data_IF_015760975110
#
_entry.id   IF_015760975110
#
_cell.length_a   1.000
_cell.length_b   1.000
_cell.length_c   1.000
_cell.angle_alpha   90.00
_cell.angle_beta   90.00
_cell.angle_gamma   90.00
#
_symmetry.space_group_name_H-M   'P 1'
#
loop_
_entity.id
_entity.type
_entity.pdbx_description
1 polymer ?
#
# COMPACT_ATOMS: atom_id res chain seq x y z
N UNK A 1 -6.45 0.35 -11.79
CA UNK A 1 -5.32 -0.17 -11.69
C UNK A 1 -5.84 -1.75 -10.89
N UNK A 2 -6.17 -1.62 -10.49
CA UNK A 2 -6.78 -2.89 -9.62
C UNK A 2 -7.79 -3.77 -10.36
N UNK A 3 -8.33 -3.20 -11.09
CA UNK A 3 -9.14 -4.36 -12.27
C UNK A 3 -8.20 -4.89 -13.28
N UNK A 4 -7.09 -3.87 -14.00
CA UNK A 4 -6.20 -3.93 -14.92
C UNK A 4 -5.30 -5.15 -13.71
N UNK A 5 -4.80 -4.92 -12.84
CA UNK A 5 -3.81 -5.67 -12.19
C UNK A 5 -4.87 -7.38 -11.71
N UNK A 6 -5.72 -7.28 -11.61
CA UNK A 6 -6.70 -8.98 -11.09
C UNK A 6 -6.66 -9.60 -12.85
N UNK A 7 -6.58 -8.69 -14.25
CA UNK A 7 -6.62 -9.42 -15.29
C UNK A 7 -5.41 -10.32 -16.03
N UNK A 8 -3.91 -9.41 -15.81
CA UNK A 8 -3.04 -10.53 -15.47
C UNK A 8 -2.85 -11.38 -15.13
N UNK A 9 -3.65 -11.79 -13.87
CA UNK A 9 -3.84 -13.60 -13.50
C UNK A 9 -2.15 -13.59 -12.44
N UNK A 10 -1.02 -13.05 -12.48
CA UNK A 10 -0.35 -13.33 -11.36
C UNK A 10 -0.73 -12.20 -10.33
N UNK A 11 -1.14 -11.41 -10.39
CA UNK A 11 -1.45 -10.04 -9.71
C UNK A 11 -3.02 -10.45 -8.93
N UNK A 12 -3.83 -11.10 -9.37
CA UNK A 12 -5.10 -11.50 -9.15
C UNK A 12 -5.22 -11.53 -7.65
N UNK A 13 -4.51 -12.27 -7.19
CA UNK A 13 -4.21 -12.98 -5.60
C UNK A 13 -4.13 -11.59 -4.87
N UNK A 14 -3.13 -11.08 -5.54
CA UNK A 14 -1.88 -9.71 -4.66
C UNK A 14 -2.03 -8.23 -4.81
N UNK A 15 -3.50 -7.93 -5.42
CA UNK A 15 -4.35 -7.19 -5.59
C UNK A 15 -4.86 -6.82 -4.53
N UNK A 16 -5.16 -5.67 -3.88
CA UNK A 16 -6.09 -5.44 -2.79
C UNK A 16 -6.27 -4.37 -2.87
N UNK A 17 -8.07 -4.07 -2.98
CA UNK A 17 -8.95 -3.27 -3.01
C UNK A 17 -8.93 -2.16 -1.63
N UNK A 18 -8.71 -1.17 -1.53
CA UNK A 18 -9.01 -0.69 0.00
C UNK A 18 -9.96 0.68 -0.44
N UNK A 19 -11.01 1.38 0.84
CA UNK A 19 -11.82 2.12 0.56
C UNK A 19 -10.46 3.75 0.67
N UNK A 20 -10.22 3.73 1.45
CA UNK A 20 -9.03 4.94 1.58
C UNK A 20 -7.22 4.39 2.23
N UNK A 21 -6.67 5.88 2.30
CA UNK A 21 -5.36 5.65 2.29
C UNK A 21 -5.53 5.19 4.06
N UNK A 22 -5.78 5.56 4.96
CA UNK A 22 -5.66 4.91 6.12
C UNK A 22 -6.14 3.48 6.06
N UNK A 23 -7.09 2.74 5.47
CA UNK A 23 -7.15 1.45 5.26
C UNK A 23 -5.86 0.91 4.77
N UNK A 24 -5.33 1.37 3.72
CA UNK A 24 -4.03 0.96 3.12
C UNK A 24 -2.80 0.65 4.44
N UNK A 25 -2.81 1.92 5.17
CA UNK A 25 -1.66 1.89 6.21
C UNK A 25 -1.56 0.91 7.15
N UNK A 26 -3.42 0.56 7.34
CA UNK A 26 -3.97 -0.37 8.63
C UNK A 26 -3.22 -1.92 8.30
N UNK A 27 -3.92 -1.95 6.95
CA UNK A 27 -3.70 -3.21 6.00
C UNK A 27 -2.12 -3.30 6.01
N UNK A 28 -0.88 -2.66 5.93
CA UNK A 28 0.67 -2.56 5.61
C UNK A 28 0.90 -3.47 6.74
N UNK A 29 0.56 -2.34 7.93
CA UNK A 29 1.21 -2.34 9.40
C UNK A 29 1.15 -3.94 9.86
N UNK A 30 -0.07 -4.50 9.26
CA UNK A 30 -0.52 -6.07 9.77
C UNK A 30 0.56 -7.49 8.88
N UNK A 31 1.15 -6.93 8.13
CA UNK A 31 1.42 -7.98 6.89
C UNK A 31 3.14 -7.63 6.46
N UNK A 32 3.42 -6.18 7.05
CA UNK A 32 4.95 -5.79 6.63
C UNK A 32 5.95 -6.56 7.85
N UNK A 33 7.06 -6.94 7.78
CA UNK A 33 7.92 -6.96 8.31
C UNK A 33 9.23 -5.96 8.71
N UNK A 34 10.04 -6.18 8.87
CA UNK A 34 11.72 -5.86 9.41
C UNK A 34 12.50 -5.81 8.07
N UNK A 35 12.79 -5.08 7.57
CA UNK A 35 13.45 -5.42 6.14
C UNK A 35 12.99 -5.20 5.10
N UNK A 36 11.26 -5.17 5.42
CA UNK A 36 10.49 -4.87 3.52
C UNK A 36 10.20 -3.88 3.18
N UNK A 37 10.45 -3.95 1.64
CA UNK A 37 10.48 -2.21 1.19
C UNK A 37 9.11 -2.69 0.59
N UNK A 38 8.99 -0.91 0.57
CA UNK A 38 7.17 0.02 -0.05
C UNK A 38 7.65 0.60 -1.04
N UNK A 39 7.20 0.39 -2.17
CA UNK A 39 6.81 1.58 -3.42
C UNK A 39 5.31 2.21 -2.86
N UNK A 40 5.65 3.44 -2.69
CA UNK A 40 4.43 4.00 -2.63
C UNK A 40 4.10 5.01 -4.11
N UNK A 41 3.17 4.42 -4.89
CA UNK A 41 3.04 5.44 -6.18
C UNK A 41 1.70 6.06 -6.59
N UNK A 42 1.75 7.55 -6.60
CA UNK A 42 0.33 8.19 -6.62
C UNK A 42 0.66 9.49 -7.73
N UNK A 43 0.26 10.03 -8.32
CA UNK A 43 0.16 11.74 -8.74
C UNK A 43 0.02 12.57 -7.62
N UNK A 44 0.62 13.96 -7.50
CA UNK A 44 -0.01 14.90 -6.48
C UNK A 44 -1.26 15.13 -6.43
N UNK A 45 -2.04 15.02 -7.22
CA UNK A 45 -3.34 15.24 -6.87
C UNK A 45 -4.12 13.93 -5.91
N UNK A 46 -3.37 12.68 -5.95
CA UNK A 46 -3.92 11.82 -5.04
C UNK A 46 -3.52 11.56 -4.00
N UNK A 47 -2.64 12.41 -3.15
CA UNK A 47 -2.73 12.49 -2.03
C UNK A 47 -1.35 11.49 -1.04
N UNK A 48 -1.45 9.91 -1.72
CA UNK A 48 -1.19 8.99 -1.28
C UNK A 48 0.42 9.13 -0.28
N UNK A 49 1.17 9.94 -0.44
CA UNK A 49 2.48 9.98 0.12
C UNK A 49 1.94 9.79 1.82
N UNK A 50 0.79 10.08 2.21
CA UNK A 50 -0.11 9.79 3.45
C UNK A 50 0.11 8.38 4.40
N UNK A 51 0.48 7.84 3.12
CA UNK A 51 0.22 6.09 3.45
C UNK A 51 2.18 5.63 3.94
N UNK A 52 2.77 6.43 2.76
CA UNK A 52 4.49 6.68 3.47
C UNK A 52 4.36 7.16 4.95
N UNK A 53 4.06 8.12 5.32
CA UNK A 53 4.26 8.63 6.29
C UNK A 53 3.54 7.95 7.37
N UNK A 54 2.45 7.32 7.73
CA UNK A 54 2.21 6.54 8.46
C UNK A 54 2.72 5.49 8.56
N UNK A 55 3.94 4.79 7.69
CA UNK A 55 4.50 3.29 7.83
C UNK A 55 5.34 3.97 8.41
N UNK A 56 6.40 4.94 7.99
CA UNK A 56 7.55 5.27 8.14
C UNK A 56 7.38 6.14 10.45
N UNK A 57 6.00 6.11 10.86
CA UNK A 57 6.38 6.57 12.03
C UNK A 57 6.06 4.93 13.12
N UNK A 58 6.13 3.83 12.38
CA UNK A 58 5.82 2.51 12.65
C UNK A 58 7.29 1.96 12.83
N UNK A 59 8.16 2.57 12.14
CA UNK A 59 9.52 2.11 11.45
C UNK A 59 10.75 2.01 12.46
N UNK A 60 10.45 3.22 13.90
CA UNK A 60 11.27 3.12 14.70
C UNK A 60 11.78 2.20 15.66
N UNK A 61 12.18 1.02 15.72
CA UNK A 61 12.45 0.27 16.30
C UNK A 61 13.71 -0.47 16.10
#
# INVERSE_FOLDING_TARGET
MHAGAVMEGSWGSEAVLVDDPAAAASLLAGELAAGDVVLVKASRSAGLWVVADELLKGGDA
#
